data_IF_804783139298
#
_entry.id   IF_804783139298
#
_cell.length_a   1.000
_cell.length_b   1.000
_cell.length_c   1.000
_cell.angle_alpha   90.00
_cell.angle_beta   90.00
_cell.angle_gamma   90.00
#
_symmetry.space_group_name_H-M   'P 1'
#
loop_
_entity.id
_entity.type
_entity.pdbx_description
1 polymer ?
#
# COMPACT_ATOMS: atom_id res chain seq x y z
N UNK A 1 -1.72 -35.38 7.22
CA UNK A 1 -1.01 -34.31 7.24
C UNK A 1 0.29 -34.81 6.63
N UNK A 2 0.83 -34.02 5.79
CA UNK A 2 2.04 -34.35 5.31
C UNK A 2 3.27 -34.21 6.47
N UNK A 3 4.34 -35.35 6.19
CA UNK A 3 5.41 -34.70 7.61
C UNK A 3 6.54 -33.32 6.92
N UNK A 4 6.28 -33.37 5.88
CA UNK A 4 6.91 -31.72 5.93
C UNK A 4 6.26 -30.50 6.08
N UNK A 5 4.98 -30.90 6.16
CA UNK A 5 4.16 -29.91 6.72
C UNK A 5 4.28 -29.45 8.22
N UNK A 6 3.97 -30.87 8.50
CA UNK A 6 3.70 -31.33 10.39
C UNK A 6 5.46 -30.39 10.73
N UNK A 7 6.70 -30.22 9.84
CA UNK A 7 7.72 -29.78 10.44
C UNK A 7 7.89 -28.51 10.43
N UNK A 8 7.27 -27.91 9.20
CA UNK A 8 7.42 -27.00 8.40
C UNK A 8 6.88 -25.65 9.13
N UNK A 9 5.36 -25.83 9.50
CA UNK A 9 4.69 -25.00 9.47
C UNK A 9 4.90 -24.39 11.10
N UNK A 10 5.04 -25.07 12.44
CA UNK A 10 5.95 -24.55 13.13
C UNK A 10 6.69 -23.44 13.40
N UNK A 11 7.56 -23.46 12.16
CA UNK A 11 9.08 -22.72 12.09
C UNK A 11 8.67 -21.52 11.29
N UNK A 12 7.28 -21.57 10.82
CA UNK A 12 6.84 -20.28 9.65
C UNK A 12 5.70 -19.33 10.46
N UNK A 13 4.93 -20.04 11.64
CA UNK A 13 3.66 -19.44 11.98
C UNK A 13 3.76 -18.09 12.79
N UNK A 14 4.76 -18.17 13.60
CA UNK A 14 5.53 -17.26 14.61
C UNK A 14 7.02 -16.56 13.92
N UNK A 15 6.88 -15.04 14.14
CA UNK A 15 8.11 -14.81 13.43
C UNK A 15 9.24 -15.00 13.97
N UNK A 16 10.48 -14.83 13.47
CA UNK A 16 11.73 -15.62 14.33
C UNK A 16 12.42 -14.76 14.28
N UNK A 17 13.24 -14.39 14.97
CA UNK A 17 14.57 -13.53 14.87
C UNK A 17 15.70 -14.50 15.37
N UNK A 18 16.54 -14.88 14.26
CA UNK A 18 16.54 -14.53 12.45
C UNK A 18 15.19 -15.68 11.91
N UNK A 19 15.43 -14.59 10.73
CA UNK A 19 14.62 -15.17 9.91
C UNK A 19 14.89 -16.85 9.53
N UNK A 20 13.64 -17.79 9.22
CA UNK A 20 13.59 -18.88 8.44
C UNK A 20 13.78 -19.44 7.14
N UNK A 21 15.28 -18.64 7.25
CA UNK A 21 15.65 -18.60 5.45
C UNK A 21 15.86 -19.58 4.96
N UNK A 22 16.15 -21.01 5.44
CA UNK A 22 16.73 -22.37 5.24
C UNK A 22 15.49 -22.80 4.91
N UNK A 23 14.48 -22.84 6.25
CA UNK A 23 12.97 -23.48 5.63
C UNK A 23 12.53 -22.79 4.07
N UNK A 24 12.38 -21.88 4.22
CA UNK A 24 12.07 -20.88 3.28
C UNK A 24 12.66 -21.29 1.87
N UNK A 25 13.67 -21.21 1.50
CA UNK A 25 14.45 -21.78 0.58
C UNK A 25 14.21 -23.10 0.66
N UNK A 26 14.12 -24.12 1.45
CA UNK A 26 13.36 -25.67 1.39
C UNK A 26 12.36 -25.60 0.34
N UNK A 27 11.37 -25.07 1.06
CA UNK A 27 10.03 -25.18 0.40
C UNK A 27 9.81 -25.28 -0.94
N UNK A 28 10.56 -24.53 -1.62
CA UNK A 28 10.47 -24.83 -3.36
C UNK A 28 10.67 -25.75 -3.66
N UNK A 29 11.53 -27.00 -2.87
CA UNK A 29 11.83 -28.50 -3.04
C UNK A 29 10.43 -29.36 -3.19
N UNK A 30 9.58 -28.74 -2.36
CA UNK A 30 8.34 -29.29 -1.82
C UNK A 30 6.82 -28.76 -2.01
N UNK A 31 7.09 -27.86 -3.68
CA UNK A 31 6.00 -26.95 -3.73
C UNK A 31 4.36 -28.09 -3.87
N UNK A 32 4.52 -28.85 -4.84
CA UNK A 32 3.68 -29.29 -4.77
C UNK A 32 2.86 -30.45 -3.20
N UNK A 33 3.58 -30.49 -2.45
CA UNK A 33 2.98 -30.96 -0.75
C UNK A 33 2.92 -30.16 -0.03
N UNK A 34 3.22 -28.49 -0.45
CA UNK A 34 3.06 -27.65 0.68
C UNK A 34 2.10 -26.74 -0.14
N UNK A 35 1.91 -26.72 -1.42
CA UNK A 35 0.97 -25.20 -1.41
C UNK A 35 -0.51 -25.31 -1.45
N UNK A 36 -1.15 -27.11 -0.95
CA UNK A 36 -2.46 -27.02 -0.74
C UNK A 36 -2.54 -26.44 0.56
N UNK A 37 -1.41 -26.50 1.57
CA UNK A 37 -1.65 -25.91 2.87
C UNK A 37 -1.76 -24.41 2.71
N UNK A 38 -0.54 -24.00 2.42
CA UNK A 38 -0.50 -22.61 2.16
C UNK A 38 -1.71 -22.27 1.40
N UNK A 39 -2.37 -22.66 0.67
CA UNK A 39 -3.35 -22.08 -0.09
C UNK A 39 -4.85 -21.91 0.57
N UNK A 40 -4.85 -23.28 1.73
CA UNK A 40 -5.54 -23.63 2.98
C UNK A 40 -5.60 -22.37 3.73
N UNK A 41 -4.61 -22.23 4.68
CA UNK A 41 -4.11 -21.00 4.93
C UNK A 41 -4.84 -19.64 4.79
N UNK A 42 -4.72 -19.31 3.54
CA UNK A 42 -5.34 -17.89 3.00
C UNK A 42 -6.46 -17.80 2.88
N UNK A 43 -7.30 -19.18 2.88
CA UNK A 43 -8.56 -19.12 2.97
C UNK A 43 -9.01 -19.07 4.03
N UNK A 44 -8.42 -19.32 5.07
CA UNK A 44 -8.68 -19.81 6.15
C UNK A 44 -8.69 -18.13 7.05
N UNK A 45 -7.66 -17.57 6.53
CA UNK A 45 -7.14 -15.96 7.35
C UNK A 45 -8.37 -15.35 6.64
N UNK A 46 -8.71 -15.33 5.15
CA UNK A 46 -9.78 -14.62 4.63
C UNK A 46 -11.20 -14.46 5.50
N UNK A 47 -11.71 -16.01 5.58
CA UNK A 47 -13.02 -16.14 6.28
C UNK A 47 -12.96 -16.15 7.69
N UNK A 48 -11.65 -15.99 8.41
CA UNK A 48 -11.36 -15.41 9.79
C UNK A 48 -10.22 -14.74 10.06
N UNK A 49 -10.05 -13.18 10.16
CA UNK A 49 -8.68 -12.84 10.39
C UNK A 49 -8.01 -12.93 11.61
N UNK A 50 -8.76 -13.23 12.45
CA UNK A 50 -7.91 -13.22 13.73
C UNK A 50 -7.11 -14.06 14.19
N UNK A 51 -6.74 -14.99 13.68
CA UNK A 51 -5.24 -15.40 13.63
C UNK A 51 -3.78 -14.36 13.23
N UNK A 52 -4.45 -14.28 12.35
CA UNK A 52 -3.50 -12.98 11.68
C UNK A 52 -3.36 -11.69 12.32
N UNK A 53 -4.29 -11.35 13.57
CA UNK A 53 -4.16 -10.16 14.58
C UNK A 53 -3.37 -10.89 15.25
N UNK A 54 -2.72 -12.01 15.98
CA UNK A 54 -2.04 -12.23 16.98
C UNK A 54 -0.98 -11.82 17.01
N UNK A 55 -0.08 -11.74 18.37
CA UNK A 55 1.00 -11.34 18.18
C UNK A 55 2.51 -12.15 17.65
N UNK A 56 3.40 -11.28 16.76
CA UNK A 56 4.34 -12.02 15.91
C UNK A 56 3.55 -13.20 15.18
N UNK A 57 2.39 -13.66 14.36
CA UNK A 57 2.11 -14.49 13.62
C UNK A 57 2.23 -14.31 12.45
N UNK A 58 2.96 -14.78 11.12
CA UNK A 58 2.85 -14.14 9.95
C UNK A 58 2.68 -15.46 9.21
N UNK A 59 2.13 -16.47 9.17
CA UNK A 59 2.37 -17.72 8.44
C UNK A 59 1.36 -17.35 7.11
N UNK A 60 0.17 -16.81 6.99
CA UNK A 60 -0.37 -16.18 5.90
C UNK A 60 0.22 -15.42 4.96
N UNK A 61 1.62 -14.24 5.81
CA UNK A 61 2.45 -13.85 4.97
C UNK A 61 3.29 -14.55 3.86
N UNK A 62 4.02 -15.73 4.33
CA UNK A 62 4.47 -16.17 4.25
C UNK A 62 4.28 -17.29 3.30
N UNK A 63 3.00 -17.68 3.46
CA UNK A 63 2.34 -18.81 2.06
C UNK A 63 1.89 -17.50 0.88
N UNK A 64 1.34 -16.28 0.89
CA UNK A 64 1.33 -15.52 0.28
C UNK A 64 2.90 -15.12 -0.67
N UNK A 65 3.86 -14.88 0.08
CA UNK A 65 5.06 -15.09 -0.71
C UNK A 65 5.62 -16.40 -1.47
N UNK A 66 5.05 -17.39 -0.66
CA UNK A 66 5.65 -18.58 -1.04
C UNK A 66 4.57 -19.24 -3.12
N UNK A 67 3.44 -18.64 -2.82
CA UNK A 67 2.76 -19.06 -3.55
C UNK A 67 2.61 -18.02 -4.45
N UNK A 68 2.93 -16.79 -4.51
CA UNK A 68 3.65 -15.61 -5.43
C UNK A 68 4.47 -16.02 -5.56
N UNK A 69 5.53 -16.41 -5.37
CA UNK A 69 7.14 -17.03 -6.57
C UNK A 69 6.83 -18.39 -7.30
N UNK A 70 5.29 -18.69 -6.95
CA UNK A 70 5.19 -20.48 -7.38
C UNK A 70 4.60 -20.40 -8.50
N UNK A 71 4.46 -18.55 -8.43
CA UNK A 71 2.53 -18.33 -9.86
C UNK A 71 1.51 -19.70 -9.63
N UNK A 72 1.65 -19.84 -8.10
CA UNK A 72 0.19 -20.86 -7.84
C UNK A 72 -0.99 -19.84 -7.81
N UNK A 73 -2.17 -20.06 -8.44
CA UNK A 73 -3.36 -19.36 -8.37
C UNK A 73 -4.06 -19.74 -7.91
N UNK A 74 -4.33 -20.65 -7.47
CA UNK A 74 -5.09 -20.93 -6.54
C UNK A 74 -5.21 -19.73 -5.32
N UNK A 75 -4.21 -19.23 -4.77
CA UNK A 75 -4.19 -17.81 -3.95
C UNK A 75 -4.68 -17.13 -4.68
N UNK A 76 -4.73 -16.50 -5.57
CA UNK A 76 -5.33 -15.40 -6.04
C UNK A 76 -6.39 -15.18 -5.79
N UNK A 77 -7.85 -15.58 -5.56
CA UNK A 77 -8.80 -15.40 -5.32
C UNK A 77 -8.97 -15.46 -3.43
N UNK A 78 -8.45 -15.96 -2.54
CA UNK A 78 -7.97 -15.99 -1.33
C UNK A 78 -7.27 -14.91 -0.88
N UNK A 79 -6.16 -14.72 -1.89
CA UNK A 79 -5.51 -13.21 -1.58
C UNK A 79 -6.57 -11.86 -2.20
N UNK A 80 -7.11 -11.93 -2.90
CA UNK A 80 -7.99 -10.80 -3.07
C UNK A 80 -9.52 -10.65 -2.21
N UNK A 81 -10.06 -11.89 -1.69
CA UNK A 81 -10.72 -11.31 -1.06
C UNK A 81 -10.09 -10.61 0.90
N UNK A 82 -8.98 -11.05 1.15
CA UNK A 82 -8.44 -10.72 2.26
C UNK A 82 -8.36 -8.75 2.39
N UNK A 83 -8.45 -8.82 1.12
CA UNK A 83 -8.32 -6.90 0.54
C UNK A 83 -9.42 -6.40 1.00
N UNK A 84 -10.27 -7.05 0.83
CA UNK A 84 -12.26 -6.55 1.36
C UNK A 84 -12.58 -6.43 2.25
N UNK A 85 -11.48 -6.99 3.35
CA UNK A 85 -11.06 -6.78 5.08
C UNK A 85 -11.15 -4.97 5.22
N UNK A 86 -11.75 -4.48 6.62
CA UNK A 86 -11.86 -3.58 6.83
C UNK A 86 -10.46 -2.64 7.28
N UNK A 87 -10.19 -1.60 6.85
CA UNK A 87 -8.91 -0.92 7.12
C UNK A 87 -8.21 -0.79 7.89
N UNK A 88 -8.79 -1.13 9.12
CA UNK A 88 -7.87 -1.60 10.57
C UNK A 88 -7.96 -2.74 10.98
N UNK A 89 -8.30 -4.08 9.84
CA UNK A 89 -8.04 -5.11 9.71
C UNK A 89 -6.64 -5.22 8.78
N UNK A 90 -7.07 -4.52 7.56
CA UNK A 90 -5.72 -4.73 6.38
C UNK A 90 -4.70 -4.62 7.01
N UNK A 91 -4.82 -3.26 7.71
CA UNK A 91 -3.66 -3.13 8.37
C UNK A 91 -2.70 -4.15 9.55
N UNK A 92 -3.40 -4.83 10.33
CA UNK A 92 -3.26 -5.80 11.33
C UNK A 92 -2.90 -7.13 10.36
N UNK A 93 -3.56 -7.18 9.27
CA UNK A 93 -3.21 -8.33 8.80
C UNK A 93 -1.97 -8.76 7.79
N UNK A 94 -1.54 -7.22 6.79
CA UNK A 94 -0.92 -7.18 6.27
C UNK A 94 0.85 -6.56 6.50
N UNK A 95 0.03 -5.46 7.66
CA UNK A 95 0.99 -4.37 8.41
C UNK A 95 1.81 -3.88 6.72
N UNK A 96 3.12 -3.35 6.70
CA UNK A 96 3.64 -2.38 5.75
C UNK A 96 3.76 -3.35 4.00
N UNK A 97 3.58 -4.49 4.06
CA UNK A 97 3.42 -5.83 3.22
C UNK A 97 2.36 -5.29 2.09
N UNK A 98 0.77 -4.52 2.38
CA UNK A 98 -0.07 -4.38 2.18
C UNK A 98 0.09 -3.07 0.77
N UNK A 99 1.90 -2.26 0.86
CA UNK A 99 2.08 -1.44 0.49
C UNK A 99 3.48 -2.03 -0.60
N UNK A 100 4.09 -3.11 -0.26
CA UNK A 100 5.68 -3.23 -0.64
C UNK A 100 5.01 -4.57 -0.97
N UNK A 101 4.53 -5.74 -1.24
CA UNK A 101 4.17 -6.75 -1.55
C UNK A 101 2.79 -7.03 -2.29
N UNK A 102 1.87 -6.85 -1.43
CA UNK A 102 0.61 -7.40 -1.86
C UNK A 102 -0.10 -7.18 -3.08
N UNK A 103 -0.13 -6.06 -3.73
CA UNK A 103 -0.59 -5.60 -5.34
C UNK A 103 0.79 -7.03 -6.11
N UNK A 104 2.11 -6.74 -5.99
CA UNK A 104 3.26 -7.65 -6.78
C UNK A 104 2.56 -9.23 -6.57
N UNK A 105 1.97 -9.44 -5.42
CA UNK A 105 1.89 -10.97 -4.78
C UNK A 105 0.23 -10.72 -5.49
N UNK A 106 -0.59 -10.26 -5.73
CA UNK A 106 -2.21 -10.58 -6.42
C UNK A 106 -1.28 -10.41 -8.15
N UNK A 107 -0.85 -10.07 -8.57
CA UNK A 107 -0.19 -10.08 -9.86
C UNK A 107 0.55 -11.38 -10.30
N UNK A 108 0.89 -11.99 -9.35
CA UNK A 108 2.18 -13.17 -9.71
C UNK A 108 1.17 -14.30 -9.26
N UNK A 109 0.22 -14.24 -8.79
CA UNK A 109 -0.92 -15.30 -8.22
C UNK A 109 -2.04 -15.32 -9.31
N UNK A 110 -2.18 -14.07 -9.92
CA UNK A 110 -3.34 -14.05 -11.59
C UNK A 110 -3.20 -14.77 -11.95
N UNK A 111 -4.78 -15.35 -12.41
CA UNK A 111 -4.94 -16.79 -13.56
C UNK A 111 -5.46 -15.76 -14.34
N UNK A 112 -5.10 -14.73 -14.99
CA UNK A 112 -5.88 -14.15 -16.06
C UNK A 112 -7.23 -13.34 -16.17
N UNK A 113 -8.05 -13.84 -15.05
CA UNK A 113 -9.17 -13.03 -14.72
C UNK A 113 -8.88 -11.91 -14.31
N UNK A 114 -8.93 -10.56 -14.81
CA UNK A 114 -9.23 -9.46 -13.86
C UNK A 114 -10.13 -8.60 -13.21
N UNK A 115 -11.27 -9.52 -13.04
CA UNK A 115 -12.83 -9.65 -11.97
C UNK A 115 -12.27 -9.04 -10.33
N UNK A 116 -10.93 -10.28 -10.11
CA UNK A 116 -10.98 -10.04 -8.30
C UNK A 116 -10.22 -8.96 -8.47
N UNK A 117 -9.27 -8.38 -9.40
CA UNK A 117 -9.12 -7.25 -8.60
C UNK A 117 -9.54 -5.95 -9.40
N UNK A 118 -10.40 -5.76 -9.89
CA UNK A 118 -11.81 -4.48 -10.46
C UNK A 118 -12.59 -4.56 -9.35
N UNK A 119 -12.94 -6.10 -8.72
CA UNK A 119 -14.02 -5.62 -7.77
C UNK A 119 -13.10 -5.30 -6.37
N UNK A 120 -11.76 -5.29 -6.08
CA UNK A 120 -11.36 -5.07 -4.83
C UNK A 120 -11.01 -3.38 -5.42
N UNK A 121 -10.22 -2.95 -6.30
CA UNK A 121 -10.72 -1.77 -6.45
C UNK A 121 -11.42 -0.77 -6.55
N UNK A 122 -12.61 -1.02 -6.93
CA UNK A 122 -14.57 -0.73 -7.22
C UNK A 122 -14.87 -0.88 -5.55
N UNK A 123 -14.08 -1.50 -4.68
CA UNK A 123 -14.88 -1.77 -3.21
C UNK A 123 -14.64 -0.61 -2.32
N UNK A 124 -15.50 0.70 -2.19
CA UNK A 124 -15.50 1.63 -1.54
C UNK A 124 -14.95 1.70 -0.13
N UNK A 125 -16.05 0.17 0.55
CA UNK A 125 -15.81 -0.53 1.95
C UNK A 125 -14.30 -0.94 2.12
N UNK A 126 -13.78 -1.19 1.33
CA UNK A 126 -12.53 -1.81 1.67
C UNK A 126 -11.44 -0.64 1.68
N UNK A 127 -10.20 -1.23 2.42
CA UNK A 127 -8.88 -0.21 2.60
C UNK A 127 -8.55 0.21 1.26
N UNK A 128 -8.19 1.85 1.35
CA UNK A 128 -7.53 2.27 0.55
C UNK A 128 -6.41 1.51 -0.34
N UNK A 129 -5.36 0.97 1.30
CA UNK A 129 -4.17 0.45 0.58
C UNK A 129 -4.57 -1.07 -0.10
N UNK A 130 -5.70 -1.60 -0.09
CA UNK A 130 -6.40 -2.69 -1.00
C UNK A 130 -6.37 -2.13 -2.05
N UNK A 131 -6.98 -1.40 -2.24
CA UNK A 131 -7.50 -0.80 -3.50
C UNK A 131 -6.42 -0.06 -4.65
N UNK A 132 -5.61 0.60 -3.82
CA UNK A 132 -4.03 0.81 -4.61
C UNK A 132 -3.18 -0.55 -4.84
N UNK A 133 -3.28 -1.32 -4.31
CA UNK A 133 -2.67 -2.53 -4.41
C UNK A 133 -3.44 -3.23 -5.39
N UNK A 134 -4.72 -3.35 -5.51
CA UNK A 134 -5.19 -3.87 -6.66
C UNK A 134 -4.84 -3.38 -7.61
N UNK A 135 -4.82 -1.72 -7.52
CA UNK A 135 -4.93 -0.96 -9.46
C UNK A 135 -2.91 -1.77 -9.57
N UNK A 136 -2.18 -1.59 -9.00
CA UNK A 136 -0.75 -2.15 -9.32
C UNK A 136 -1.43 -3.36 -9.42
N UNK A 137 -1.47 -4.45 -8.70
CA UNK A 137 -1.78 -5.46 -9.14
C UNK A 137 -2.14 -5.72 -10.76
N UNK A 138 -3.30 -4.89 -11.20
CA UNK A 138 -4.07 -4.94 -12.75
C UNK A 138 -2.58 -4.48 -13.79
N UNK A 139 -1.57 -3.29 -12.84
CA UNK A 139 -0.99 -2.39 -14.21
C UNK A 139 -0.10 -3.78 -14.19
N UNK A 140 0.75 -3.89 -13.31
CA UNK A 140 1.81 -5.31 -12.97
C UNK A 140 0.73 -6.58 -14.22
N UNK A 141 0.07 -6.77 -13.65
CA UNK A 141 -0.62 -7.97 -14.52
C UNK A 141 -0.34 -8.03 -16.16
N UNK A 142 -1.10 -6.72 -16.30
CA UNK A 142 -1.14 -6.11 -17.65
C UNK A 142 0.34 -6.17 -18.22
N UNK A 143 1.43 -5.43 -18.17
CA UNK A 143 2.28 -5.34 -18.66
C UNK A 143 3.21 -6.67 -18.71
N UNK A 144 2.95 -7.70 -17.14
CA UNK A 144 3.86 -8.90 -17.55
C UNK A 144 2.84 -9.88 -18.72
N UNK A 145 1.82 -9.52 -19.57
CA UNK A 145 0.72 -9.94 -20.49
C UNK A 145 0.21 -11.22 -19.87
N UNK A 146 -0.29 -11.09 -18.63
CA UNK A 146 -0.97 -12.49 -17.73
C UNK A 146 -2.53 -11.87 -18.04
N UNK A 147 -2.75 -10.84 -18.00
CA UNK A 147 -4.29 -10.05 -18.69
C UNK A 147 -4.17 -9.44 -19.53
N UNK A 148 -4.94 -9.18 -20.54
CA UNK A 148 -5.19 -8.26 -21.55
C UNK A 148 -4.59 -6.70 -21.56
N UNK A 149 -3.74 -5.98 -21.91
CA UNK A 149 -2.93 -4.47 -21.93
C UNK A 149 -4.43 -3.87 -21.64
N UNK A 150 -5.23 -3.93 -23.01
CA UNK A 150 -5.86 -2.75 -23.53
C UNK A 150 -7.13 -2.49 -22.77
N UNK A 151 -7.64 -3.62 -22.05
CA UNK A 151 -8.94 -3.55 -21.18
C UNK A 151 -8.49 -3.15 -19.80
N UNK A 152 -7.23 -3.60 -19.47
CA UNK A 152 -6.38 -3.27 -18.33
C UNK A 152 -6.69 -1.07 -18.19
N UNK A 153 -5.71 -1.15 -19.05
CA UNK A 153 -5.25 0.64 -19.62
C UNK A 153 -7.00 1.40 -19.30
N UNK A 154 -8.15 0.66 -20.27
CA UNK A 154 -9.28 1.32 -20.06
C UNK A 154 -10.03 1.33 -18.74
N UNK A 155 -10.00 0.32 -18.58
CA UNK A 155 -10.81 0.72 -16.78
C UNK A 155 -9.61 1.26 -15.93
N UNK A 156 -8.06 1.06 -16.30
CA UNK A 156 -7.58 2.12 -15.21
C UNK A 156 -8.02 3.63 -15.69
N UNK A 157 -7.79 3.79 -16.64
CA UNK A 157 -8.36 5.40 -17.14
C UNK A 157 -9.49 5.74 -16.53
N UNK A 158 -10.47 4.82 -16.92
CA UNK A 158 -12.28 5.10 -16.31
C UNK A 158 -11.84 5.41 -14.89
N UNK A 159 -11.28 4.28 -13.80
CA UNK A 159 -11.13 4.68 -12.65
C UNK A 159 -10.51 6.12 -12.06
N UNK A 160 -9.86 6.08 -12.65
CA UNK A 160 -8.67 7.81 -12.77
C UNK A 160 -9.60 9.07 -13.04
N UNK A 161 -10.61 8.81 -13.78
CA UNK A 161 -11.43 10.21 -14.68
C UNK A 161 -12.86 9.76 -13.39
N UNK A 162 -13.43 8.93 -12.99
CA UNK A 162 -14.08 8.78 -11.67
C UNK A 162 -13.33 9.40 -10.16
N UNK A 163 -12.49 8.72 -10.01
CA UNK A 163 -11.39 9.48 -8.40
C UNK A 163 -11.10 10.71 -8.85
N UNK A 164 -10.65 11.61 -10.11
CA UNK A 164 -10.23 12.40 -9.81
C UNK A 164 -12.17 13.22 -9.81
N UNK A 165 -12.58 13.25 -10.58
CA UNK A 165 -14.70 13.92 -10.43
C UNK A 165 -14.69 13.98 -8.95
N UNK A 166 -14.65 12.85 -8.58
CA UNK A 166 -14.87 12.43 -7.07
C UNK A 166 -14.60 13.36 -6.06
N UNK A 167 -12.65 13.24 -6.40
CA UNK A 167 -12.32 14.44 -5.61
C UNK A 167 -12.18 16.18 -5.29
N UNK A 168 -12.59 16.61 -6.80
CA UNK A 168 -13.31 17.80 -7.32
C UNK A 168 -14.63 18.03 -6.27
N UNK A 169 -15.46 16.96 -6.28
CA UNK A 169 -16.91 17.49 -5.73
C UNK A 169 -16.74 17.38 -4.38
N UNK A 170 -15.60 16.51 -3.66
CA UNK A 170 -15.29 16.45 -2.11
C UNK A 170 -14.15 16.95 -1.77
N UNK A 171 -13.76 18.24 -1.64
CA UNK A 171 -12.74 18.77 -1.57
C UNK A 171 -11.98 18.28 -0.03
N UNK A 172 -12.87 18.23 1.14
CA UNK A 172 -12.57 17.63 2.40
C UNK A 172 -11.26 16.35 2.70
N UNK A 173 -12.23 15.28 1.24
CA UNK A 173 -11.31 13.93 1.46
C UNK A 173 -10.35 14.29 0.38
N UNK A 174 -9.49 15.26 0.47
CA UNK A 174 -8.27 15.29 -0.45
C UNK A 174 -6.91 15.57 0.55
N UNK A 175 -7.38 14.72 2.21
CA UNK A 175 -5.60 15.07 3.26
C UNK A 175 -5.29 14.06 3.32
N UNK A 176 -5.43 12.58 2.62
CA UNK A 176 -4.81 11.28 3.29
C UNK A 176 -4.61 10.80 1.68
N UNK A 177 -3.60 11.15 0.85
CA UNK A 177 -2.61 9.38 -0.20
C UNK A 177 -3.83 9.62 -1.11
N UNK A 178 -4.09 9.98 -2.50
CA UNK A 178 -4.63 9.79 -3.62
C UNK A 178 -4.40 9.09 -3.79
N UNK A 179 -5.49 7.87 -4.15
CA UNK A 179 -5.01 6.60 -5.26
C UNK A 179 -4.59 7.47 -6.60
N UNK A 180 -4.58 8.76 -7.15
CA UNK A 180 -4.25 9.12 -8.38
C UNK A 180 -3.05 8.99 -8.39
N UNK A 181 -2.05 9.32 -7.55
CA UNK A 181 -0.79 9.53 -7.36
C UNK A 181 -0.15 8.63 -8.33
N UNK A 182 -0.60 7.01 -7.67
CA UNK A 182 -0.41 5.68 -7.96
C UNK A 182 -0.52 5.50 -9.25
N UNK A 183 -1.84 5.77 -9.56
CA UNK A 183 -2.92 5.49 -10.91
C UNK A 183 -2.19 6.32 -12.05
N UNK A 184 -1.49 7.10 -12.17
CA UNK A 184 -1.03 8.20 -12.96
C UNK A 184 0.41 7.35 -13.15
N UNK A 185 1.09 7.21 -12.42
CA UNK A 185 2.52 6.01 -12.72
C UNK A 185 2.09 5.09 -13.63
N UNK A 186 0.85 4.01 -13.24
CA UNK A 186 0.56 2.96 -13.76
C UNK A 186 -0.10 3.31 -15.18
N UNK A 187 -0.62 4.06 -15.68
CA UNK A 187 -0.89 4.84 -17.07
C UNK A 187 0.34 4.95 -17.67
N UNK A 188 1.27 5.61 -17.39
CA UNK A 188 2.93 5.78 -17.77
C UNK A 188 3.09 4.56 -18.03
N UNK A 189 3.44 3.35 -17.41
CA UNK A 189 4.02 2.31 -17.37
C UNK A 189 3.40 1.59 -18.22
N UNK A 190 1.83 1.88 -18.27
CA UNK A 190 1.10 1.25 -19.54
C UNK A 190 1.10 1.77 -20.78
N UNK A 191 1.74 3.39 -21.20
CA UNK A 191 2.22 3.92 -22.10
C UNK A 191 0.68 4.45 -22.87
N UNK A 192 -0.33 4.79 -21.44
CA UNK A 192 -1.64 5.62 -21.77
C UNK A 192 -1.56 6.78 -22.63
N UNK A 193 -0.89 7.06 -23.77
CA UNK A 193 -0.24 8.40 -23.87
C UNK A 193 -1.67 9.64 -24.83
N UNK A 194 -2.67 8.53 -24.38
CA UNK A 194 -3.95 9.18 -24.96
C UNK A 194 -4.70 9.65 -23.87
N UNK A 195 -4.47 9.41 -22.74
CA UNK A 195 -4.69 10.02 -21.28
C UNK A 195 -3.71 10.78 -21.06
N UNK A 196 -2.79 11.34 -21.60
CA UNK A 196 -1.73 12.49 -21.06
C UNK A 196 -2.13 13.70 -20.54
N UNK A 197 -3.53 14.28 -22.08
CA UNK A 197 -3.43 15.74 -21.40
C UNK A 197 -5.12 15.54 -20.20
N UNK A 198 -5.52 14.35 -20.34
CA UNK A 198 -6.19 14.31 -19.03
C UNK A 198 -5.69 14.04 -17.19
N UNK A 199 -4.54 13.64 -17.28
CA UNK A 199 -3.49 13.86 -16.76
C UNK A 199 -2.89 14.52 -16.07
N UNK A 200 -2.57 15.50 -17.09
CA UNK A 200 -1.99 16.99 -17.22
C UNK A 200 -3.47 17.68 -16.41
N UNK A 201 -4.51 17.55 -16.54
CA UNK A 201 -5.79 18.08 -15.96
C UNK A 201 -5.52 17.76 -14.51
N UNK A 202 -5.47 16.84 -13.89
CA UNK A 202 -4.92 15.99 -12.77
C UNK A 202 -4.20 17.20 -11.89
N UNK A 203 -2.99 17.51 -12.75
CA UNK A 203 -2.12 17.89 -11.73
C UNK A 203 -2.70 19.24 -11.79
N UNK A 204 -3.01 19.88 -12.97
CA UNK A 204 -3.08 21.70 -13.23
C UNK A 204 -4.31 21.52 -12.26
N UNK A 205 -5.36 20.62 -11.62
CA UNK A 205 -5.90 20.89 -10.29
C UNK A 205 -6.17 20.46 -9.37
N UNK A 206 -4.33 20.34 -9.35
CA UNK A 206 -3.90 19.66 -7.65
C UNK A 206 -4.07 18.44 -6.96
N UNK A 207 -4.57 17.06 -8.27
CA UNK A 207 -5.09 16.03 -7.42
C UNK A 207 -3.91 15.00 -7.49
N UNK A 208 -2.91 15.51 -8.09
CA UNK A 208 -1.46 14.49 -7.68
C UNK A 208 -0.65 15.54 -6.95
N UNK A 209 0.14 14.86 -6.09
CA UNK A 209 1.21 15.96 -5.63
C UNK A 209 2.85 15.50 -6.71
N UNK A 210 2.96 16.36 -7.20
CA UNK A 210 4.02 17.05 -7.68
C UNK A 210 5.61 16.42 -7.10
N UNK A 211 5.12 16.55 -6.11
CA UNK A 211 6.73 16.52 -5.28
C UNK A 211 6.68 14.25 -5.26
N UNK A 212 5.67 13.70 -5.35
CA UNK A 212 5.57 12.50 -5.34
C UNK A 212 5.84 11.97 -6.52
N UNK A 213 5.32 12.53 -7.70
CA UNK A 213 5.34 12.73 -9.58
C UNK A 213 4.95 13.91 -9.91
N UNK A 214 6.67 13.98 -10.45
CA UNK A 214 6.87 15.37 -11.78
C UNK A 214 5.97 14.62 -12.77
N UNK A 215 5.36 16.24 -13.45
CA UNK A 215 4.95 16.03 -14.15
C UNK A 215 6.07 15.84 -15.65
N UNK A 216 7.12 16.26 -15.61
CA UNK A 216 8.06 16.17 -16.40
C UNK A 216 8.15 14.70 -17.24
N UNK A 217 9.03 13.89 -15.72
CA UNK A 217 9.11 12.83 -16.14
C UNK A 217 8.40 11.97 -16.13
N UNK A 218 6.59 12.05 -15.61
CA UNK A 218 5.87 11.28 -16.38
C UNK A 218 5.25 11.49 -17.78
N UNK A 219 5.51 12.46 -18.45
CA UNK A 219 5.89 12.50 -19.71
C UNK A 219 6.95 12.03 -20.93
N UNK A 220 7.99 11.62 -20.29
CA UNK A 220 9.27 10.86 -20.73
C UNK A 220 8.82 9.25 -20.11
N UNK A 221 8.41 9.20 -18.83
CA UNK A 221 8.09 7.60 -18.76
C UNK A 221 6.48 7.13 -19.11
N UNK A 222 5.90 7.72 -19.86
CA UNK A 222 4.58 7.22 -20.95
C UNK A 222 5.16 6.94 -22.57
N UNK A 223 6.16 8.01 -22.58
CA UNK A 223 6.45 7.24 -23.57
C UNK A 223 8.06 6.75 -24.31
N UNK A 224 8.62 6.06 -22.87
CA UNK A 224 9.62 4.69 -22.75
C UNK A 224 8.84 3.94 -23.47
N UNK A 225 7.73 3.88 -22.97
CA UNK A 225 6.23 2.18 -23.22
C UNK A 225 6.38 0.88 -22.31
N UNK A 226 5.56 0.51 -22.81
CA UNK A 226 5.22 -0.60 -21.45
C UNK A 226 6.48 -1.88 -21.25
N UNK A 227 6.99 -2.10 -22.22
CA UNK A 227 8.33 -2.78 -22.26
C UNK A 227 9.25 -2.35 -21.42
N UNK A 228 9.92 -1.03 -21.60
CA UNK A 228 10.75 -0.41 -20.96
C UNK A 228 10.23 -0.01 -19.16
N UNK A 229 8.97 0.28 -19.51
CA UNK A 229 8.69 0.24 -17.62
C UNK A 229 8.64 -1.27 -17.58
N UNK A 230 7.86 -2.09 -17.60
CA UNK A 230 8.49 -3.62 -17.03
C UNK A 230 10.06 -3.81 -16.85
N UNK A 231 11.23 -3.58 -17.61
CA UNK A 231 11.92 -3.73 -17.47
C UNK A 231 12.86 -2.71 -16.30
N UNK A 232 12.67 -1.71 -15.99
CA UNK A 232 12.97 -0.79 -15.01
C UNK A 232 12.55 -1.26 -13.50
N UNK A 233 10.84 -1.98 -13.62
CA UNK A 233 10.12 -2.67 -12.35
C UNK A 233 10.87 -3.70 -11.84
N UNK A 234 11.54 -4.35 -12.98
CA UNK A 234 12.44 -5.76 -12.58
C UNK A 234 13.81 -5.42 -12.04
N UNK A 235 14.20 -3.85 -12.52
CA UNK A 235 15.97 -3.62 -11.99
C UNK A 235 15.50 -3.32 -10.72
N UNK A 236 14.22 -2.93 -10.19
CA UNK A 236 14.43 -1.60 -9.10
C UNK A 236 13.76 -2.95 -7.69
N UNK A 237 13.41 -3.96 -8.65
CA UNK A 237 12.53 -5.17 -8.07
C UNK A 237 11.73 -5.47 -7.52
N UNK A 238 10.51 -4.79 -8.35
CA UNK A 238 9.02 -4.31 -8.14
C UNK A 238 8.35 -5.24 -9.09
N UNK A 239 8.72 -6.12 -9.98
CA UNK A 239 8.02 -6.54 -10.75
C UNK A 239 7.86 -7.77 -9.94
N UNK A 240 7.42 -8.86 -10.36
CA UNK A 240 6.56 -10.02 -10.20
C UNK A 240 7.60 -10.81 -8.82
N UNK A 241 6.54 -10.94 -7.81
CA UNK A 241 7.35 -11.62 -6.67
C UNK A 241 8.74 -13.15 -6.60
N UNK A 242 9.52 -12.85 -6.79
CA UNK A 242 10.49 -13.83 -7.17
C UNK A 242 12.14 -14.11 -6.29
N UNK A 243 12.04 -13.34 -4.87
CA UNK A 243 12.95 -13.37 -4.44
C UNK A 243 12.63 -13.07 -2.94
N UNK A 244 12.29 -14.36 -2.25
CA UNK A 244 11.81 -14.53 -0.51
C UNK A 244 13.06 -13.08 0.48
N UNK A 245 13.84 -13.63 0.55
CA UNK A 245 15.21 -13.41 0.91
C UNK A 245 14.91 -11.69 1.08
N UNK A 246 14.81 -11.42 -0.53
CA UNK A 246 14.58 -9.50 -0.32
C UNK A 246 13.00 -9.29 0.24
N UNK A 247 12.06 -10.00 -0.03
CA UNK A 247 10.97 -9.99 0.81
C UNK A 247 10.53 -8.99 2.40
N UNK A 248 11.50 -10.54 2.76
CA UNK A 248 11.40 -10.67 4.02
C UNK A 248 12.52 -9.95 4.83
N UNK A 249 13.70 -9.40 4.25
CA UNK A 249 15.14 -8.89 4.53
C UNK A 249 14.56 -8.34 5.89
N UNK A 250 13.98 -6.91 5.73
CA UNK A 250 13.23 -6.00 7.38
C UNK A 250 12.14 -6.59 7.63
N UNK A 251 11.99 -7.36 7.74
CA UNK A 251 10.91 -8.09 8.74
C UNK A 251 11.38 -8.46 10.71
N UNK A 252 12.09 -8.65 10.48
CA UNK A 252 12.64 -9.11 11.96
C UNK A 252 12.98 -7.88 12.50
N UNK A 253 14.09 -6.66 11.80
CA UNK A 253 13.91 -5.23 12.33
C UNK A 253 12.84 -4.57 12.64
N UNK A 254 11.59 -4.55 12.11
CA UNK A 254 10.28 -4.02 12.38
C UNK A 254 9.70 -4.47 13.61
N UNK A 255 9.73 -5.70 13.92
CA UNK A 255 8.93 -6.09 15.04
C UNK A 255 10.16 -6.72 16.38
N UNK A 256 11.49 -6.12 16.27
CA UNK A 256 12.65 -6.15 17.06
C UNK A 256 13.31 -5.16 17.26
N UNK A 257 12.62 -3.86 17.17
CA UNK A 257 13.50 -2.88 17.67
C UNK A 257 13.63 -2.01 19.25
N UNK A 258 14.80 -3.14 19.87
CA UNK A 258 14.65 -2.82 20.94
C UNK A 258 14.40 -1.29 21.30
N UNK A 259 13.42 -0.59 22.41
CA UNK A 259 13.08 0.52 22.33
C UNK A 259 14.56 1.54 22.27
N UNK A 260 14.64 2.48 21.52
CA UNK A 260 16.01 3.18 21.62
C UNK A 260 15.99 3.80 22.36
N UNK A 261 16.93 3.92 23.44
CA UNK A 261 17.82 4.34 24.64
C UNK A 261 18.23 5.59 23.87
N UNK A 262 17.46 6.73 23.05
CA UNK A 262 17.34 7.77 23.08
C UNK A 262 18.51 8.85 24.10
N UNK A 263 19.77 9.25 23.54
CA UNK A 263 20.50 10.01 24.77
C UNK A 263 19.45 10.94 25.33
N UNK A 264 19.32 11.12 26.50
CA UNK A 264 18.47 12.37 26.35
C UNK A 264 18.81 14.05 25.50
N UNK A 265 17.95 14.13 24.98
CA UNK A 265 17.94 15.60 23.99
C UNK A 265 18.81 16.79 24.50
N UNK A 266 19.91 16.58 24.46
CA UNK A 266 19.99 18.40 25.19
C UNK A 266 19.63 19.60 25.09
N UNK A 267 18.38 19.35 25.24
CA UNK A 267 17.62 20.15 25.97
C UNK A 267 18.27 21.37 26.96
N UNK A 268 19.34 21.94 26.53
CA UNK A 268 20.08 22.68 27.13
C UNK A 268 19.37 23.98 27.11
N UNK A 269 19.07 24.03 28.58
CA UNK A 269 18.15 25.00 28.99
C UNK A 269 16.81 25.61 28.53
N UNK A 270 16.07 24.39 28.39
CA UNK A 270 14.48 24.44 28.27
C UNK A 270 13.94 25.45 28.76
N UNK A 271 14.03 26.75 27.46
CA UNK A 271 13.40 28.03 28.11
C UNK A 271 11.66 27.91 28.68
N UNK A 272 12.49 27.94 29.80
CA UNK A 272 10.97 27.90 31.02
C UNK A 272 9.64 28.29 29.88
N UNK A 273 8.82 27.52 30.01
CA UNK A 273 7.44 27.87 29.00
C UNK A 273 6.79 29.12 28.95
N UNK A 274 7.00 30.33 28.07
CA UNK A 274 6.87 31.71 27.91
C UNK A 274 5.26 32.14 29.06
N UNK A 275 5.48 32.25 30.29
CA UNK A 275 4.38 32.90 31.14
C UNK A 275 4.06 33.73 31.19
N UNK A 276 2.88 33.87 30.25
CA UNK A 276 2.22 35.54 29.61
C UNK A 276 2.01 36.43 31.25
N UNK A 277 3.25 37.11 31.48
CA UNK A 277 2.82 38.06 32.72
C UNK A 277 1.49 38.38 32.34
N UNK A 278 0.66 38.94 31.61
CA UNK A 278 -0.24 39.58 31.41
C UNK A 278 -1.51 38.77 31.32
N UNK A 279 -2.89 39.00 31.95
CA UNK A 279 -3.74 38.37 32.11
C UNK A 279 -4.57 38.38 30.00
N UNK A 280 -4.78 37.07 30.20
CA UNK A 280 -5.22 36.36 29.34
C UNK A 280 -6.58 37.05 28.76
N UNK A 281 -6.35 37.91 27.76
CA UNK A 281 -7.82 38.62 27.56
C UNK A 281 -8.35 37.46 26.44
N UNK A 282 -9.76 37.66 26.98
CA UNK A 282 -10.95 36.86 26.57
C UNK A 282 -11.35 37.92 25.69
N UNK A 283 -11.56 36.06 23.87
CA UNK A 283 -12.06 36.82 22.77
C UNK A 283 -13.58 38.18 22.63
N UNK A 284 -14.18 37.77 23.88
CA UNK A 284 -14.97 38.70 23.84
C UNK A 284 -15.08 39.72 24.92
N UNK A 285 -13.46 40.28 25.63
CA UNK A 285 -12.69 41.20 26.38
C UNK A 285 -12.91 42.58 25.09
N UNK A 286 -12.59 43.74 26.32
CA UNK A 286 -12.29 44.79 25.33
C UNK A 286 -11.01 44.66 24.98
N UNK A 287 -10.86 45.64 24.03
CA UNK A 287 -9.15 44.82 23.09
C UNK A 287 -8.78 46.04 23.67
N UNK A 288 -6.91 45.27 23.87
CA UNK A 288 -6.24 46.42 25.20
C UNK A 288 -5.68 47.37 23.88
N UNK A 289 -6.06 47.72 22.73
CA UNK A 289 -5.75 48.75 21.65
C UNK A 289 -6.31 50.15 21.93
N UNK A 290 -7.25 50.15 23.29
CA UNK A 290 -7.74 51.35 23.56
C UNK A 290 -9.88 51.58 22.45
N UNK A 291 -9.45 50.83 21.32
CA UNK A 291 -10.49 50.93 20.89
C UNK A 291 -11.89 51.40 20.76
N UNK A 292 -12.28 50.28 21.71
CA UNK A 292 -13.62 50.03 22.28
C UNK A 292 -14.24 48.59 22.19
N UNK A 293 -13.88 48.09 21.29
CA UNK A 293 -14.56 46.87 20.48
C UNK A 293 -14.10 46.03 20.86
N UNK A 294 -14.79 44.44 21.29
CA UNK A 294 -14.28 43.26 22.08
C UNK A 294 -12.93 43.12 20.69
N UNK A 295 -11.91 42.47 21.85
CA UNK A 295 -10.98 41.98 21.17
C UNK A 295 -11.20 41.05 19.81
N UNK A 296 -12.22 39.91 19.46
CA UNK A 296 -12.26 38.86 18.30
C UNK A 296 -12.83 40.16 17.68
N UNK A 297 -13.12 41.41 17.54
CA UNK A 297 -13.83 42.29 16.24
C UNK A 297 -12.72 43.64 16.17
N UNK A 298 -11.15 43.39 16.56
CA UNK A 298 -10.23 44.27 16.35
C UNK A 298 -9.05 43.45 16.34
N UNK A 299 -8.23 43.15 17.01
CA UNK A 299 -6.81 42.71 16.76
C UNK A 299 -6.81 40.91 16.90
N UNK A 300 -7.53 40.50 17.65
CA UNK A 300 -7.66 39.11 17.15
C UNK A 300 -9.32 38.62 16.29
N UNK A 301 -9.57 39.70 15.51
CA UNK A 301 -9.97 39.52 14.19
C UNK A 301 -9.22 38.93 13.00
N UNK A 302 -9.22 37.50 13.48
CA UNK A 302 -8.58 36.23 12.02
C UNK A 302 -10.22 36.31 11.14
#
# INVERSE_FOLDING_TARGET
MSDIWSALRPRLEFLSSPLPLAELAGADSHRKELAPFLVAELEAVAADPAPAQADGYVLHLYAMLLLARWRDSRAYRPLAELGHLDEATVDTVFGQLVHDSYGRALASTCDGDAGPLIRLADDEDASRWARGAALEGLALAALEGIIPRGPALDYLADFGSREARNLLEHPESQEDLPLLDQLATHLADLGATEQLAEIHEWFAAGLIDDSYLDPQQLDEDIRRGPAAALQALRDSGHGLIDDIPRETAMWSAIHHVPPAVLPPIPLGTLREPIVREGTKVGRNDPCPCGSGRKYKKCHGAT
#
